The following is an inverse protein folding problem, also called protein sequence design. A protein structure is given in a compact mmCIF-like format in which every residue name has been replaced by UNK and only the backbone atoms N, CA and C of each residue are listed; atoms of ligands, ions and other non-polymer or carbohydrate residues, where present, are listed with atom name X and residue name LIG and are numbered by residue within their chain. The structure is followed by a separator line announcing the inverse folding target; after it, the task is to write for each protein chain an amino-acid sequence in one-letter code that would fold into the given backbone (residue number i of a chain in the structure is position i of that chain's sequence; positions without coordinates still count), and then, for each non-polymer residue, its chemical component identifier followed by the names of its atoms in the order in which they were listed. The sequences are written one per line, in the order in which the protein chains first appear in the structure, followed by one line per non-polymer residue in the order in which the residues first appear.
data_IF_637863845138
#
_entry.id   IF_637863845138
#
_cell.length_a   1.000
_cell.length_b   1.000
_cell.length_c   1.000
_cell.angle_alpha   90.00
_cell.angle_beta   90.00
_cell.angle_gamma   90.00
#
_symmetry.space_group_name_H-M   'P 1'
#
loop_
_entity.id
_entity.type
_entity.pdbx_description
1 polymer ?
#
# COMPACT_ATOMS: atom_id res chain seq x y z
N UNK A 1 -47.78 -8.56 22.36
CA UNK A 1 -47.84 -6.89 23.74
C UNK A 1 -46.85 -5.78 23.34
N UNK A 2 -46.91 -5.22 22.75
CA UNK A 2 -47.97 -4.12 22.22
C UNK A 2 -47.45 -3.29 21.45
N UNK A 3 -48.37 -3.27 20.40
CA UNK A 3 -48.67 -1.76 19.41
C UNK A 3 -49.95 -1.42 19.97
N UNK A 4 -49.73 -0.41 19.86
CA UNK A 4 -51.22 0.26 18.87
C UNK A 4 -50.67 1.76 18.42
N UNK A 5 -50.83 2.27 17.04
CA UNK A 5 -51.07 2.70 15.67
C UNK A 5 -52.07 4.07 16.64
N UNK A 6 -51.33 5.38 15.75
CA UNK A 6 -52.64 6.01 15.53
C UNK A 6 -52.74 6.35 13.88
N UNK A 7 -53.75 6.52 13.69
CA UNK A 7 -54.21 6.97 12.05
C UNK A 7 -54.65 8.54 11.69
N UNK A 8 -54.82 8.49 10.60
CA UNK A 8 -53.99 9.82 10.19
C UNK A 8 -55.39 11.17 10.25
N UNK A 9 -54.89 12.17 10.18
CA UNK A 9 -55.91 13.35 10.12
C UNK A 9 -55.69 14.12 8.26
N UNK A 10 -56.64 13.94 7.64
CA UNK A 10 -56.81 14.71 6.27
C UNK A 10 -56.87 16.10 6.36
N UNK A 11 -55.96 16.94 5.94
CA UNK A 11 -56.07 18.20 5.52
C UNK A 11 -56.26 18.16 4.24
N UNK A 12 -57.68 18.37 3.23
CA UNK A 12 -57.56 19.14 1.62
C UNK A 12 -56.95 19.74 1.63
N UNK A 13 -55.78 20.24 0.80
CA UNK A 13 -55.09 22.00 0.72
C UNK A 13 -54.93 22.15 -0.99
N UNK A 14 -55.37 22.58 -1.48
CA UNK A 14 -55.32 23.39 -3.00
C UNK A 14 -54.30 22.95 -3.78
N UNK A 15 -54.20 22.10 -5.12
CA UNK A 15 -53.22 22.20 -5.47
C UNK A 15 -53.09 23.33 -6.93
N UNK A 16 -51.84 23.92 -6.13
CA UNK A 16 -51.15 24.97 -7.14
C UNK A 16 -50.50 24.42 -8.38
N UNK A 17 -50.92 23.98 -9.42
CA UNK A 17 -50.40 23.80 -10.51
C UNK A 17 -48.76 24.77 -10.61
N UNK A 18 -48.00 24.16 -9.99
CA UNK A 18 -46.61 24.93 -10.70
C UNK A 18 -45.81 24.30 -11.52
N UNK A 19 -46.23 25.50 -12.73
CA UNK A 19 -45.08 25.07 -14.01
C UNK A 19 -44.15 24.96 -13.24
N UNK A 20 -43.44 23.55 -13.20
CA UNK A 20 -41.74 23.55 -12.76
C UNK A 20 -41.15 23.94 -14.48
N UNK A 21 -40.81 24.81 -14.72
CA UNK A 21 -39.57 24.73 -15.47
C UNK A 21 -38.85 23.38 -15.39
N UNK A 22 -38.87 23.06 -16.52
CA UNK A 22 -38.26 21.39 -16.34
C UNK A 22 -36.78 22.11 -16.58
N UNK A 23 -35.59 22.25 -16.18
CA UNK A 23 -34.45 22.35 -16.06
C UNK A 23 -33.84 21.27 -16.07
N UNK A 24 -33.52 21.45 -17.96
CA UNK A 24 -32.62 20.46 -18.61
C UNK A 24 -31.92 20.07 -18.12
N UNK A 25 -31.44 18.81 -17.48
CA UNK A 25 -30.04 19.17 -16.99
C UNK A 25 -29.15 19.07 -17.92
N UNK A 26 -28.30 19.67 -17.70
CA UNK A 26 -27.13 19.77 -18.81
C UNK A 26 -26.60 18.62 -18.78
N UNK A 27 -26.23 18.30 -20.86
CA UNK A 27 -25.75 17.40 -21.04
C UNK A 27 -24.31 17.12 -20.14
N UNK A 28 -24.71 15.68 -19.60
CA UNK A 28 -23.31 14.75 -18.31
C UNK A 28 -22.36 15.31 -19.15
N UNK A 29 -21.09 16.20 -18.13
CA UNK A 29 -19.85 16.35 -18.48
C UNK A 29 -19.28 15.76 -19.16
N UNK A 30 -18.59 15.40 -20.66
CA UNK A 30 -17.41 14.32 -20.72
C UNK A 30 -16.72 14.15 -19.87
N UNK A 31 -15.96 13.07 -19.26
CA UNK A 31 -15.11 12.70 -18.30
C UNK A 31 -13.66 13.13 -18.58
N UNK A 32 -13.17 13.95 -18.65
CA UNK A 32 -11.97 14.97 -18.70
C UNK A 32 -11.17 15.27 -17.20
N UNK A 33 -10.14 14.66 -17.36
CA UNK A 33 -9.53 14.55 -15.68
C UNK A 33 -8.84 15.81 -15.68
N UNK A 34 -8.99 16.43 -14.87
CA UNK A 34 -8.15 17.65 -14.15
C UNK A 34 -6.67 17.82 -14.63
N UNK A 35 -6.35 19.08 -14.95
CA UNK A 35 -5.11 19.81 -15.70
C UNK A 35 -3.69 19.05 -14.75
N UNK A 36 -4.04 19.62 -13.67
CA UNK A 36 -3.26 18.84 -12.32
C UNK A 36 -2.84 17.33 -11.78
N UNK A 37 -4.29 17.15 -11.70
CA UNK A 37 -4.32 15.48 -11.63
C UNK A 37 -3.70 15.05 -12.59
N UNK A 38 -3.79 15.57 -13.86
CA UNK A 38 -3.39 14.98 -15.46
C UNK A 38 -1.69 14.64 -15.09
N UNK A 39 -1.39 15.79 -14.77
CA UNK A 39 0.04 16.20 -14.54
C UNK A 39 0.76 15.73 -13.58
N UNK A 40 0.63 14.83 -12.21
CA UNK A 40 0.34 14.67 -11.38
C UNK A 40 1.14 12.89 -11.73
N UNK A 41 -0.73 12.27 -11.91
CA UNK A 41 -0.53 10.88 -12.34
C UNK A 41 0.56 10.97 -13.21
N UNK A 42 0.68 11.53 -14.40
CA UNK A 42 1.92 11.16 -15.76
C UNK A 42 3.25 11.25 -15.47
N UNK A 43 3.58 12.00 -14.36
CA UNK A 43 4.82 12.18 -13.53
C UNK A 43 5.12 11.25 -12.80
N UNK A 44 4.08 11.04 -11.63
CA UNK A 44 4.58 9.83 -10.88
C UNK A 44 4.30 8.39 -11.63
N UNK A 45 3.94 8.06 -12.98
CA UNK A 45 3.90 6.65 -13.75
C UNK A 45 5.75 6.99 -14.16
N UNK A 46 6.10 8.06 -14.64
CA UNK A 46 7.51 8.58 -14.79
C UNK A 46 8.28 8.31 -13.83
N UNK A 47 7.95 9.04 -12.43
CA UNK A 47 9.15 8.24 -11.33
C UNK A 47 8.70 6.85 -11.58
N UNK A 48 7.57 6.09 -11.13
CA UNK A 48 7.91 4.23 -11.47
C UNK A 48 8.79 3.95 -12.49
N UNK A 49 8.67 4.30 -13.64
CA UNK A 49 9.70 4.01 -14.62
C UNK A 49 11.10 3.97 -14.22
N UNK A 50 11.30 5.43 -13.70
CA UNK A 50 12.86 5.39 -13.35
C UNK A 50 13.29 4.61 -11.85
N UNK A 51 12.04 4.69 -11.23
CA UNK A 51 12.69 3.68 -9.63
C UNK A 51 12.82 2.47 -9.84
N UNK A 52 11.97 1.85 -11.05
CA UNK A 52 11.91 0.70 -11.17
C UNK A 52 13.33 0.15 -12.02
N UNK A 53 13.85 1.07 -12.79
CA UNK A 53 15.64 0.68 -13.21
C UNK A 53 16.57 1.13 -12.73
N UNK A 54 16.18 2.18 -11.57
CA UNK A 54 17.70 2.98 -10.96
C UNK A 54 17.18 2.19 -9.46
N UNK A 55 16.40 2.45 -8.82
CA UNK A 55 16.72 2.15 -7.77
C UNK A 55 16.42 0.28 -7.28
N UNK A 56 15.18 0.32 -8.03
CA UNK A 56 15.06 -1.67 -7.90
C UNK A 56 15.83 -2.04 -8.70
N UNK A 57 16.46 -1.95 -9.85
CA UNK A 57 17.57 -2.11 -10.86
C UNK A 57 17.01 -3.48 -11.76
N UNK A 58 15.38 -3.41 -11.50
CA UNK A 58 14.71 -4.65 -12.69
C UNK A 58 14.65 -4.28 -14.07
N UNK A 59 14.62 -5.23 -15.03
CA UNK A 59 14.11 -4.68 -15.99
C UNK A 59 12.59 -4.43 -16.40
N UNK A 60 12.67 -3.23 -17.35
CA UNK A 60 11.66 -3.04 -17.10
C UNK A 60 10.56 -3.35 -17.81
N UNK A 61 9.26 -4.05 -17.00
CA UNK A 61 8.15 -4.25 -17.30
C UNK A 61 6.81 -3.41 -17.72
N UNK A 62 6.00 -3.84 -18.91
CA UNK A 62 4.89 -2.92 -19.23
C UNK A 62 4.16 -2.55 -17.76
N UNK A 63 3.84 -1.23 -17.34
CA UNK A 63 2.35 -0.81 -16.47
C UNK A 63 1.50 -2.05 -15.86
N UNK A 64 0.64 -2.40 -15.11
CA UNK A 64 -0.30 -3.04 -15.08
C UNK A 64 -1.28 -1.86 -15.61
N UNK A 65 -2.65 -2.40 -15.90
CA UNK A 65 -3.63 -1.60 -16.31
C UNK A 65 -4.09 -0.41 -14.73
N UNK A 66 -4.09 0.69 -15.02
CA UNK A 66 -4.35 1.86 -13.70
C UNK A 66 -5.43 2.58 -14.02
N UNK A 67 -6.66 2.57 -12.68
CA UNK A 67 -7.09 3.30 -12.45
C UNK A 67 -7.46 4.27 -11.38
N UNK A 68 -7.51 5.36 -11.99
CA UNK A 68 -7.28 6.56 -11.46
C UNK A 68 -8.52 6.90 -10.81
N UNK A 69 -8.89 7.82 -9.93
CA UNK A 69 -10.41 8.30 -9.99
C UNK A 69 -10.66 9.59 -9.32
N UNK A 70 -11.46 10.15 -10.05
CA UNK A 70 -11.83 11.79 -8.99
C UNK A 70 -13.20 11.39 -8.94
N UNK A 71 -13.55 12.57 -8.62
CA UNK A 71 -14.77 12.39 -7.53
C UNK A 71 -16.65 12.14 -8.47
N UNK A 72 -15.83 11.91 -9.73
CA UNK A 72 -16.91 11.77 -10.96
C UNK A 72 -17.05 10.32 -11.89
N UNK A 73 -15.48 10.66 -11.75
CA UNK A 73 -15.02 9.58 -13.28
C UNK A 73 -13.96 8.71 -12.85
N UNK A 74 -14.10 7.65 -13.40
CA UNK A 74 -13.04 6.44 -13.77
C UNK A 74 -11.92 7.02 -14.67
N UNK A 75 -11.02 6.80 -14.49
CA UNK A 75 -9.60 7.23 -15.53
C UNK A 75 -9.32 6.00 -16.10
N UNK A 76 -9.77 5.08 -16.92
CA UNK A 76 -8.54 4.27 -17.29
C UNK A 76 -7.20 3.96 -18.22
N UNK A 77 -6.37 3.84 -18.14
CA UNK A 77 -5.10 2.98 -18.58
C UNK A 77 -5.06 1.74 -18.95
N UNK A 78 -5.25 1.30 -19.99
CA UNK A 78 -4.69 -0.20 -20.55
C UNK A 78 -3.37 -0.21 -19.94
N UNK A 79 -2.74 -1.27 -20.19
CA UNK A 79 -1.34 -2.06 -19.77
C UNK A 79 -1.19 -1.99 -21.31
N UNK A 80 0.31 -1.14 -21.26
CA UNK A 80 1.20 -0.94 -22.32
C UNK A 80 0.85 0.36 -23.10
N UNK A 81 -0.49 0.80 -22.72
CA UNK A 81 -0.82 2.09 -23.65
C UNK A 81 -0.61 2.94 -22.92
N UNK A 82 -0.35 4.52 -23.81
CA UNK A 82 -0.28 5.55 -23.62
C UNK A 82 -1.50 6.85 -23.17
N UNK A 83 -2.71 6.30 -23.49
CA UNK A 83 -4.01 6.91 -23.39
C UNK A 83 -4.79 6.75 -22.36
N UNK A 84 -5.65 7.51 -21.65
CA UNK A 84 -6.58 7.80 -20.86
C UNK A 84 -7.83 8.08 -21.58
N UNK A 85 -8.60 6.57 -21.20
CA UNK A 85 -10.16 6.82 -21.18
C UNK A 85 -10.94 7.23 -20.18
N UNK A 86 -11.77 7.62 -20.31
CA UNK A 86 -12.91 8.42 -18.66
C UNK A 86 -14.18 8.00 -18.92
N UNK A 87 -14.78 6.97 -18.04
CA UNK A 87 -15.83 6.72 -18.09
C UNK A 87 -16.91 7.40 -16.42
N UNK A 88 -17.94 7.96 -16.66
CA UNK A 88 -18.58 8.37 -15.23
C UNK A 88 -18.55 7.16 -14.21
N UNK A 89 -18.40 7.50 -13.02
CA UNK A 89 -18.74 6.47 -12.19
C UNK A 89 -20.05 6.50 -11.21
N UNK A 90 -20.58 7.88 -11.40
CA UNK A 90 -22.24 7.95 -10.68
C UNK A 90 -21.65 7.71 -9.19
N UNK A 91 -20.87 8.06 -8.42
CA UNK A 91 -20.56 7.25 -6.62
C UNK A 91 -20.02 5.58 -6.85
N UNK A 92 -19.89 5.18 -7.84
CA UNK A 92 -20.05 3.40 -7.79
C UNK A 92 -18.62 3.10 -8.34
N UNK A 93 -17.49 3.23 -7.83
CA UNK A 93 -16.27 2.85 -8.68
C UNK A 93 -16.20 1.21 -9.29
N UNK A 94 -16.17 1.01 -10.45
CA UNK A 94 -16.27 -0.22 -11.31
C UNK A 94 -14.74 -0.80 -11.52
N UNK A 95 -14.06 -2.17 -10.77
CA UNK A 95 -12.85 -2.53 -10.70
C UNK A 95 -12.70 -4.03 -11.18
N UNK A 96 -12.14 -4.74 -11.62
CA UNK A 96 -12.25 -6.32 -12.23
C UNK A 96 -12.05 -6.60 -11.06
N UNK A 97 -13.59 -7.22 -10.35
CA UNK A 97 -13.18 -8.41 -9.94
C UNK A 97 -13.62 -8.34 -8.39
N UNK A 98 -13.30 -6.74 -7.84
CA UNK A 98 -13.51 -6.41 -6.73
C UNK A 98 -15.14 -5.50 -6.36
N UNK A 99 -15.18 -5.75 -5.35
CA UNK A 99 -16.64 -4.85 -4.50
C UNK A 99 -16.44 -3.60 -5.25
N UNK A 100 -17.39 -2.66 -5.71
CA UNK A 100 -16.90 -1.04 -5.80
C UNK A 100 -16.46 -0.83 -4.72
N UNK A 101 -15.58 -0.45 -4.37
CA UNK A 101 -15.02 0.76 -3.37
C UNK A 101 -15.37 2.23 -3.93
N UNK A 102 -15.86 2.97 -2.75
CA UNK A 102 -16.60 3.90 -2.46
C UNK A 102 -15.43 5.04 -2.55
N UNK A 103 -15.52 5.75 -3.61
CA UNK A 103 -15.10 7.38 -3.61
C UNK A 103 -14.43 7.54 -2.63
N UNK A 104 -12.48 7.84 -2.42
CA UNK A 104 -11.91 8.18 -1.33
C UNK A 104 -11.04 8.51 -1.25
N UNK A 105 -9.59 8.14 -0.69
CA UNK A 105 -8.54 8.56 -0.85
C UNK A 105 -7.51 7.45 -0.68
N UNK A 106 -8.13 6.38 -1.71
CA UNK A 106 -7.83 4.74 -2.23
C UNK A 106 -6.72 4.72 -2.65
N UNK A 107 -5.55 3.76 -2.64
CA UNK A 107 -4.78 3.52 -3.33
C UNK A 107 -4.31 1.85 -3.11
N UNK A 108 -3.95 1.17 -4.31
CA UNK A 108 -4.16 -0.49 -4.19
C UNK A 108 -3.84 -1.42 -5.58
N UNK A 109 -3.03 -1.99 -5.30
CA UNK A 109 -2.67 -2.93 -6.15
C UNK A 109 -3.46 -4.23 -6.07
N UNK A 110 -3.61 -4.78 -7.29
CA UNK A 110 -4.43 -6.11 -7.36
C UNK A 110 -4.13 -7.02 -8.24
N UNK A 111 -4.56 -8.16 -8.16
CA UNK A 111 -4.77 -9.19 -9.37
C UNK A 111 -5.76 -10.16 -9.23
N UNK A 112 -6.22 -10.18 -10.62
CA UNK A 112 -7.47 -11.42 -10.64
C UNK A 112 -7.14 -12.55 -11.63
N UNK A 113 -6.98 -13.88 -11.24
CA UNK A 113 -6.62 -14.48 -12.85
C UNK A 113 -5.36 -13.95 -13.65
N UNK A 114 -5.33 -14.04 -14.72
CA UNK A 114 -4.48 -12.91 -15.59
C UNK A 114 -4.03 -11.30 -15.23
N UNK A 115 -4.94 -10.99 -14.75
CA UNK A 115 -5.60 -9.34 -14.93
C UNK A 115 -4.90 -9.07 -13.87
N UNK A 116 -3.53 -8.11 -13.70
CA UNK A 116 -3.15 -7.33 -12.35
C UNK A 116 -3.13 -5.71 -12.97
N UNK A 117 -3.75 -4.86 -11.86
CA UNK A 117 -4.31 -3.61 -12.09
C UNK A 117 -4.27 -2.50 -10.90
N UNK A 118 -3.90 -1.57 -10.70
CA UNK A 118 -3.43 -0.57 -9.51
C UNK A 118 -4.83 0.53 -9.86
N UNK A 119 -5.07 0.82 -8.82
CA UNK A 119 -6.11 1.50 -8.77
C UNK A 119 -5.85 3.02 -7.74
N UNK A 120 -5.86 4.35 -7.69
CA UNK A 120 -6.04 5.23 -6.99
C UNK A 120 -6.75 6.31 -7.04
N UNK A 121 -7.17 6.85 -5.64
CA UNK A 121 -7.90 8.08 -5.94
C UNK A 121 -6.53 9.48 -6.39
N UNK A 122 -7.23 10.86 -7.59
CA UNK A 122 -6.09 11.10 -7.63
C UNK A 122 -6.19 12.18 -6.94
N UNK A 123 -5.20 13.62 -6.68
CA UNK A 123 -5.47 14.19 -5.67
C UNK A 123 -5.81 15.14 -5.16
N UNK A 124 -6.89 15.45 -6.49
CA UNK A 124 -8.46 16.23 -5.73
C UNK A 124 -9.05 15.32 -5.12
N UNK A 125 -9.23 14.33 -4.76
CA UNK A 125 -9.77 13.26 -4.01
C UNK A 125 -9.31 13.23 -2.75
N UNK A 126 -8.00 12.81 -2.87
CA UNK A 126 -7.09 13.40 -1.50
C UNK A 126 -7.23 14.29 -1.11
N UNK A 127 -7.07 15.61 -1.34
CA UNK A 127 -7.43 17.33 -0.93
C UNK A 127 -8.54 17.07 -0.22
N UNK A 128 -9.35 16.59 -1.45
CA UNK A 128 -11.10 16.95 -0.75
C UNK A 128 -11.40 16.07 0.72
N UNK A 129 -10.61 14.67 0.68
CA UNK A 129 -10.91 14.11 1.87
C UNK A 129 -10.20 14.64 3.17
N UNK A 130 -9.60 15.79 3.18
CA UNK A 130 -8.74 16.29 3.95
C UNK A 130 -7.32 15.97 4.21
N UNK A 131 -6.84 15.04 3.33
CA UNK A 131 -5.07 14.56 3.96
C UNK A 131 -4.22 15.35 3.82
N UNK A 132 -3.17 15.26 4.56
CA UNK A 132 -1.86 16.03 4.93
C UNK A 132 -1.20 15.03 5.06
N UNK A 133 0.49 15.66 4.61
CA UNK A 133 1.24 15.42 4.55
C UNK A 133 2.43 16.10 5.13
N UNK A 134 3.41 16.04 6.29
CA UNK A 134 4.56 16.79 6.69
C UNK A 134 5.81 17.16 5.10
N UNK A 135 5.37 15.99 4.37
CA UNK A 135 6.43 16.57 3.08
C UNK A 135 5.31 16.95 1.84
N UNK A 136 4.44 16.83 1.73
CA UNK A 136 3.36 17.76 1.15
C UNK A 136 2.44 16.86 0.57
N UNK A 137 1.48 17.02 -0.20
CA UNK A 137 0.37 15.78 -0.38
C UNK A 137 1.16 15.16 -1.71
N UNK A 138 1.42 15.75 -2.73
CA UNK A 138 1.65 15.00 -3.90
C UNK A 138 3.00 14.30 -3.97
N UNK A 139 3.70 14.46 -2.66
CA UNK A 139 5.09 13.73 -2.62
C UNK A 139 5.05 12.30 -2.19
N UNK A 140 3.75 12.58 -0.89
CA UNK A 140 2.76 11.84 -0.28
C UNK A 140 2.29 10.39 -1.60
N UNK A 141 1.77 10.77 -1.89
CA UNK A 141 0.85 10.55 -3.16
C UNK A 141 2.19 9.58 -3.93
N UNK A 142 3.02 10.11 -4.19
CA UNK A 142 4.06 9.38 -5.45
C UNK A 142 4.60 8.58 -4.43
N UNK A 143 5.49 8.61 -2.79
CA UNK A 143 5.23 7.33 -2.28
C UNK A 143 4.35 6.55 -2.38
N UNK A 144 3.18 6.59 -2.01
CA UNK A 144 2.49 5.73 -2.03
C UNK A 144 1.85 4.80 -3.11
N UNK A 145 2.19 5.84 -4.21
CA UNK A 145 2.21 4.82 -5.86
C UNK A 145 3.06 4.16 -6.40
N UNK A 146 4.43 4.59 -6.01
CA UNK A 146 5.73 3.86 -5.78
C UNK A 146 5.38 2.29 -5.11
N UNK A 147 4.96 2.96 -3.66
CA UNK A 147 4.91 1.43 -2.72
C UNK A 147 3.96 0.06 -3.44
N UNK A 148 2.58 0.83 -3.99
CA UNK A 148 1.39 -0.15 -4.53
C UNK A 148 2.26 -0.67 -5.93
N UNK A 149 2.82 0.13 -6.63
CA UNK A 149 3.41 -0.38 -8.16
C UNK A 149 4.69 -1.71 -7.78
N UNK A 150 4.75 -1.28 -6.75
CA UNK A 150 5.87 -2.66 -5.96
C UNK A 150 5.14 -3.92 -5.92
N UNK A 151 4.11 -4.18 -5.10
CA UNK A 151 3.37 -5.41 -5.05
C UNK A 151 2.81 -6.10 -6.85
N UNK A 152 2.79 -5.09 -7.70
CA UNK A 152 2.78 -5.80 -8.84
C UNK A 152 3.72 -6.69 -9.27
N UNK A 153 5.03 -6.39 -8.64
CA UNK A 153 5.95 -7.18 -9.18
C UNK A 153 6.34 -8.28 -8.24
N UNK A 154 5.57 -8.67 -7.16
CA UNK A 154 5.53 -9.36 -6.36
C UNK A 154 4.30 -10.58 -6.17
N UNK A 155 3.42 -10.26 -7.37
CA UNK A 155 2.34 -10.57 -7.74
C UNK A 155 2.63 -12.28 -7.72
N UNK A 156 3.37 -12.61 -8.52
CA UNK A 156 4.05 -13.67 -8.95
C UNK A 156 4.84 -14.88 -7.99
N UNK A 157 5.04 -14.36 -6.97
CA UNK A 157 5.53 -15.17 -5.46
C UNK A 157 4.55 -14.76 -4.35
N UNK A 158 3.86 -13.60 -4.35
CA UNK A 158 3.01 -13.52 -2.90
C UNK A 158 1.85 -14.33 -3.33
N UNK A 159 1.17 -14.16 -4.45
CA UNK A 159 -0.07 -14.94 -4.59
C UNK A 159 0.11 -16.24 -4.25
N UNK A 160 0.70 -17.15 -5.17
CA UNK A 160 0.89 -18.44 -4.80
C UNK A 160 1.30 -18.79 -3.32
N UNK A 161 2.02 -17.72 -2.59
CA UNK A 161 2.44 -17.99 -1.32
C UNK A 161 1.68 -18.23 -0.11
N UNK A 162 0.60 -16.89 -0.22
CA UNK A 162 -0.43 -16.33 0.30
C UNK A 162 -1.41 -17.74 0.01
N UNK A 163 -1.68 -17.69 -1.09
CA UNK A 163 -2.65 -19.35 -1.58
C UNK A 163 -2.26 -20.38 -0.68
N UNK A 164 -1.08 -20.57 -1.12
CA UNK A 164 -0.52 -21.75 0.04
C UNK A 164 -0.88 -22.13 1.45
N UNK A 165 -0.52 -20.78 1.76
CA UNK A 165 -0.54 -20.70 3.20
C UNK A 165 -2.36 -20.39 3.96
N UNK A 166 -2.96 -19.86 2.81
CA UNK A 166 -4.72 -20.00 3.25
C UNK A 166 -5.05 -21.37 3.24
N UNK A 167 -4.44 -22.81 1.90
CA UNK A 167 -4.99 -23.73 1.75
C UNK A 167 -4.80 -24.47 2.99
N UNK A 168 -3.15 -24.11 3.61
CA UNK A 168 -2.56 -25.13 4.87
C UNK A 168 -3.65 -24.63 5.86
N UNK A 169 -3.61 -23.63 6.17
CA UNK A 169 -4.36 -23.35 7.36
C UNK A 169 -5.46 -23.14 7.70
N UNK A 170 -6.56 -23.09 6.51
CA UNK A 170 -8.07 -23.25 6.32
C UNK A 170 -8.59 -21.92 6.49
N UNK A 171 -7.40 -20.59 5.73
CA UNK A 171 -7.56 -19.06 5.45
C UNK A 171 -8.77 -18.30 4.97
N UNK A 172 -9.45 -17.62 5.00
CA UNK A 172 -10.73 -17.18 4.34
C UNK A 172 -9.58 -15.80 3.69
N UNK A 173 -10.60 -14.77 2.43
CA UNK A 173 -10.15 -14.29 1.91
C UNK A 173 -9.92 -12.89 3.10
N UNK A 174 -9.84 -12.49 4.14
CA UNK A 174 -10.28 -11.53 4.80
C UNK A 174 -8.54 -11.06 5.58
N UNK A 175 -7.95 -11.81 5.08
CA UNK A 175 -6.34 -12.28 6.10
C UNK A 175 -5.66 -11.36 4.98
N UNK A 176 -4.95 -9.31 5.66
CA UNK A 176 -4.01 -8.69 4.80
C UNK A 176 -3.19 -8.32 5.96
N UNK A 177 -2.45 -7.27 5.68
CA UNK A 177 -0.87 -7.01 6.13
C UNK A 177 -1.08 -6.84 7.58
N UNK A 178 -2.21 -5.95 8.07
CA UNK A 178 -2.98 -5.46 9.09
C UNK A 178 -3.45 -6.71 10.04
N UNK A 179 -3.75 -7.47 9.26
CA UNK A 179 -3.99 -9.04 10.48
C UNK A 179 -3.73 -9.40 11.32
N UNK A 180 -2.25 -9.31 11.61
CA UNK A 180 -1.22 -9.87 12.42
C UNK A 180 -1.40 -8.67 13.54
N UNK A 181 -1.37 -7.14 13.60
CA UNK A 181 -1.52 -6.43 14.39
C UNK A 181 -3.42 -5.93 15.15
N UNK A 182 -4.12 -6.52 14.34
CA UNK A 182 -5.26 -6.76 14.76
C UNK A 182 -5.62 -8.19 15.65
N UNK A 183 -5.03 -9.08 15.93
CA UNK A 183 -4.73 -10.29 16.17
C UNK A 183 -3.76 -10.01 17.68
N UNK A 184 -2.82 -9.49 17.58
CA UNK A 184 -1.49 -9.58 18.61
C UNK A 184 -1.66 -8.02 19.28
N UNK A 185 -2.53 -6.81 18.76
CA UNK A 185 -2.34 -5.52 19.08
C UNK A 185 -2.32 -5.39 20.30
N UNK A 186 -3.41 -5.86 21.07
CA UNK A 186 -4.09 -6.18 22.51
C UNK A 186 -3.18 -6.66 23.38
N UNK A 187 -2.40 -7.82 22.67
CA UNK A 187 -1.53 -8.11 23.93
C UNK A 187 -0.23 -7.04 24.02
N UNK A 188 0.10 -6.61 25.53
CA UNK A 188 1.44 -5.81 25.88
C UNK A 188 2.78 -6.16 25.98
N UNK A 189 2.69 -7.70 26.23
CA UNK A 189 3.88 -7.89 25.53
C UNK A 189 4.49 -8.80 24.43
N UNK A 190 3.05 -8.70 23.61
CA UNK A 190 3.89 -8.76 21.87
C UNK A 190 4.03 -7.72 21.40
N UNK A 191 3.48 -6.41 21.70
CA UNK A 191 3.77 -5.23 21.41
C UNK A 191 5.01 -4.96 21.91
N UNK A 192 5.04 -5.04 23.11
CA UNK A 192 6.86 -4.51 23.37
C UNK A 192 7.54 -5.32 22.35
N UNK A 193 7.59 -6.52 22.32
CA UNK A 193 8.31 -7.59 21.50
C UNK A 193 8.58 -6.96 20.53
N UNK A 194 7.70 -6.74 19.26
CA UNK A 194 7.52 -6.00 18.25
C UNK A 194 7.94 -4.70 17.92
N UNK A 195 7.66 -3.91 18.77
CA UNK A 195 8.41 -2.41 18.94
C UNK A 195 10.21 -2.38 19.14
N UNK A 196 10.29 -3.17 20.17
CA UNK A 196 11.65 -3.29 20.45
C UNK A 196 12.87 -4.30 19.21
N UNK A 197 11.60 -4.97 18.49
CA UNK A 197 12.39 -5.53 17.24
C UNK A 197 12.55 -4.36 16.43
N UNK A 198 11.51 -3.78 16.11
CA UNK A 198 10.95 -2.60 14.63
C UNK A 198 12.16 -1.38 15.90
N UNK A 199 12.90 -1.03 16.74
CA UNK A 199 13.69 -0.08 16.93
C UNK A 199 15.30 -0.44 16.91
N UNK A 200 15.10 -1.39 16.83
CA UNK A 200 16.33 -2.62 16.55
C UNK A 200 17.02 -2.28 15.71
N UNK A 201 16.01 -2.49 14.33
CA UNK A 201 16.28 -2.46 12.71
C UNK A 201 16.22 -0.86 12.52
N UNK A 202 15.57 -0.16 13.26
CA UNK A 202 15.91 1.29 13.01
C UNK A 202 17.24 1.70 13.26
N UNK A 203 17.63 1.25 14.82
CA UNK A 203 19.62 1.39 14.74
C UNK A 203 20.32 0.50 14.28
N UNK A 204 19.90 -0.02 13.74
CA UNK A 204 20.39 -1.20 12.71
C UNK A 204 21.11 -0.58 11.20
N UNK A 205 19.65 0.36 10.82
CA UNK A 205 19.73 1.01 9.23
C UNK A 205 20.85 2.41 9.74
N UNK A 206 20.83 2.80 10.86
CA UNK A 206 21.18 4.28 11.25
C UNK A 206 22.61 3.57 11.67
N UNK A 207 23.43 2.83 11.87
CA UNK A 207 24.16 2.41 12.39
C UNK A 207 25.23 3.45 11.88
N UNK A 208 26.83 3.80 13.23
CA UNK A 208 28.02 4.35 12.46
C UNK A 208 28.62 3.69 11.13
N UNK A 209 28.90 2.48 11.47
CA UNK A 209 29.53 1.37 10.64
C UNK A 209 28.94 -0.01 10.42
N UNK A 210 29.50 -0.51 9.44
CA UNK A 210 28.42 -1.90 8.95
C UNK A 210 28.48 -2.89 10.24
N UNK A 211 29.81 -2.95 10.45
CA UNK A 211 30.08 -3.93 11.79
C UNK A 211 29.32 -3.81 13.09
N UNK A 212 29.01 -2.13 13.25
CA UNK A 212 27.98 -2.38 14.03
C UNK A 212 26.41 -2.59 13.37
N UNK A 213 25.92 -2.19 12.20
CA UNK A 213 24.83 -2.85 12.01
C UNK A 213 24.47 -3.89 11.84
N UNK A 214 25.72 -4.58 11.28
CA UNK A 214 25.31 -6.33 11.17
C UNK A 214 25.06 -7.35 12.51
N UNK A 215 25.67 -6.11 13.75
CA UNK A 215 25.22 -6.66 15.42
C UNK A 215 23.97 -6.81 15.08
N UNK A 216 23.77 -5.31 15.32
CA UNK A 216 22.37 -4.89 15.53
C UNK A 216 21.30 -5.86 15.05
N UNK A 217 21.77 -5.92 13.20
CA UNK A 217 20.52 -6.89 12.58
C UNK A 217 20.71 -8.40 12.90
N UNK A 218 21.55 -8.57 13.22
CA UNK A 218 21.61 -9.81 14.15
C UNK A 218 20.99 -10.12 15.65
N UNK A 219 21.04 -8.72 16.67
CA UNK A 219 20.01 -8.91 17.30
C UNK A 219 18.42 -8.98 17.21
N UNK A 220 18.44 -8.17 16.25
CA UNK A 220 16.72 -8.25 15.61
C UNK A 220 16.27 -9.18 15.35
N UNK A 221 17.13 -10.13 14.51
CA UNK A 221 16.53 -11.50 13.81
C UNK A 221 16.73 -12.58 15.02
N UNK A 222 17.43 -12.48 16.00
CA UNK A 222 17.35 -12.86 16.96
C UNK A 222 15.76 -12.98 18.20
N UNK A 223 16.02 -11.49 18.16
CA UNK A 223 14.10 -10.52 19.10
C UNK A 223 12.94 -11.62 18.10
N UNK A 224 13.13 -11.50 16.62
CA UNK A 224 12.12 -11.70 15.88
C UNK A 224 11.94 -13.09 15.91
N UNK A 225 13.12 -13.94 15.97
CA UNK A 225 12.69 -15.52 16.49
C UNK A 225 12.28 -16.34 17.60
N UNK A 226 12.16 -15.18 18.55
CA UNK A 226 12.00 -15.85 19.55
C UNK A 226 10.42 -14.86 20.05
N UNK A 227 9.96 -13.95 19.24
CA UNK A 227 8.58 -13.67 18.95
C UNK A 227 7.82 -14.68 18.37
N UNK A 228 8.68 -15.36 16.87
CA UNK A 228 7.31 -16.29 16.31
C UNK A 228 7.99 -17.63 17.28
N UNK A 229 8.93 -17.77 18.39
CA UNK A 229 8.80 -19.01 18.80
C UNK A 229 7.30 -19.15 20.10
N UNK A 230 7.31 -17.89 20.33
CA UNK A 230 6.48 -17.23 22.05
C UNK A 230 5.02 -17.38 21.36
N UNK A 231 4.73 -16.96 19.97
CA UNK A 231 3.72 -16.25 19.31
C UNK A 231 2.89 -16.43 18.63
N UNK A 232 3.88 -17.42 17.68
CA UNK A 232 3.45 -18.26 16.44
C UNK A 232 3.34 -19.55 16.71
N UNK A 233 2.94 -20.19 17.74
CA UNK A 233 2.57 -21.44 18.04
C UNK A 233 1.13 -22.07 18.28
N UNK A 234 1.53 -23.37 17.84
CA UNK A 234 0.09 -24.02 17.87
C UNK A 234 -1.41 -23.61 17.10
N UNK A 235 -2.72 -23.07 17.57
CA UNK A 235 -3.51 -22.18 16.31
C UNK A 235 -2.75 -21.03 15.78
N UNK A 236 -2.02 -20.32 16.50
CA UNK A 236 -1.39 -18.92 15.57
C UNK A 236 -0.24 -19.96 14.82
N UNK A 237 0.39 -20.76 14.88
CA UNK A 237 1.67 -21.07 14.25
C UNK A 237 1.34 -20.28 12.06
N UNK A 238 0.41 -20.36 11.85
CA UNK A 238 0.15 -19.58 10.41
C UNK A 238 1.04 -17.94 10.09
N UNK A 239 1.23 -17.68 11.58
CA UNK A 239 1.31 -15.87 11.88
C UNK A 239 3.07 -15.98 11.38
N UNK A 240 3.87 -17.22 11.50
CA UNK A 240 5.05 -17.27 11.05
C UNK A 240 5.25 -17.03 9.87
N UNK A 241 4.68 -17.68 8.53
CA UNK A 241 4.55 -17.54 7.63
C UNK A 241 4.03 -16.46 6.78
N UNK A 242 3.13 -16.03 7.29
CA UNK A 242 2.57 -14.58 7.19
C UNK A 242 3.13 -13.25 7.48
N UNK A 243 3.69 -13.34 8.65
CA UNK A 243 4.81 -12.44 8.79
C UNK A 243 6.11 -11.88 7.71
N UNK A 244 6.43 -13.16 7.63
CA UNK A 244 7.85 -13.03 6.59
C UNK A 244 7.23 -12.61 5.31
N UNK A 245 5.92 -13.06 4.90
CA UNK A 245 5.69 -12.69 3.09
C UNK A 245 5.28 -11.26 3.50
N UNK A 246 4.31 -10.71 4.74
CA UNK A 246 4.00 -9.27 4.42
C UNK A 246 5.09 -8.54 4.95
N UNK A 247 6.16 -8.84 5.73
CA UNK A 247 6.97 -7.69 5.73
C UNK A 247 8.34 -7.43 4.73
N UNK A 248 7.72 -8.62 3.61
CA UNK A 248 8.72 -8.50 2.33
C UNK A 248 8.08 -7.55 1.41
N UNK A 249 6.61 -8.02 1.34
CA UNK A 249 5.66 -7.35 0.08
C UNK A 249 5.91 -5.46 0.66
N UNK A 250 5.41 -5.07 2.36
CA UNK A 250 5.71 -3.98 2.61
C UNK A 250 6.75 -3.23 2.63
N UNK A 251 7.45 -4.31 3.44
CA UNK A 251 9.33 -3.32 3.25
C UNK A 251 9.51 -3.13 2.17
N UNK A 252 9.49 -3.85 1.20
CA UNK A 252 10.15 -3.72 -0.42
C UNK A 252 9.40 -2.20 -0.72
N UNK A 253 8.40 -1.85 -0.59
CA UNK A 253 7.06 -0.85 -1.02
C UNK A 253 7.67 0.31 -0.05
N UNK A 254 7.89 -0.07 0.83
CA UNK A 254 7.77 1.35 2.16
C UNK A 254 9.14 1.88 1.46
N UNK A 255 9.76 0.94 1.31
CA UNK A 255 11.95 1.08 1.23
C UNK A 255 11.43 2.10 0.21
N UNK A 256 11.49 1.03 -0.94
CA UNK A 256 11.23 2.59 -2.78
C UNK A 256 10.50 3.84 -2.61
N UNK A 257 9.47 3.84 -1.85
CA UNK A 257 9.02 5.54 -1.37
C UNK A 257 10.04 6.37 -0.73
N UNK A 258 10.51 5.64 0.54
CA UNK A 258 11.56 5.91 0.79
C UNK A 258 13.04 6.87 0.41
N UNK A 259 13.27 5.35 -0.53
CA UNK A 259 14.54 5.65 -1.48
C UNK A 259 14.28 6.64 -2.79
N UNK A 260 13.24 6.19 -3.30
CA UNK A 260 12.52 7.81 -4.23
C UNK A 260 12.30 9.57 -3.44
N UNK A 261 11.99 9.70 -2.03
CA UNK A 261 11.73 10.73 -1.65
C UNK A 261 13.54 11.15 -1.38
N UNK A 262 14.55 9.99 -0.82
CA UNK A 262 15.98 10.61 -0.95
C UNK A 262 16.68 10.72 -1.67
N UNK A 263 16.53 10.02 -2.94
CA UNK A 263 17.37 9.73 -4.09
C UNK A 263 17.50 11.03 -5.35
N UNK A 264 18.88 11.64 -5.52
CA UNK A 264 18.94 12.29 -6.21
C UNK A 264 18.46 12.31 -7.70
N UNK A 265 17.88 11.19 -8.08
CA UNK A 265 16.75 11.10 -9.51
C UNK A 265 15.20 11.74 -8.93
N UNK A 266 14.87 11.88 -7.75
CA UNK A 266 13.57 11.79 -6.97
C UNK A 266 13.64 13.39 -6.52
N UNK A 267 13.13 13.42 -5.50
CA UNK A 267 12.59 14.75 -4.47
C UNK A 267 13.87 15.28 -3.67
N UNK A 268 14.91 14.54 -3.53
CA UNK A 268 16.06 14.76 -2.57
C UNK A 268 15.86 15.40 -0.95
N UNK A 269 14.87 14.75 -0.67
CA UNK A 269 14.33 15.09 1.18
C UNK A 269 15.20 14.84 1.75
N UNK A 270 15.83 15.56 2.93
CA UNK A 270 16.44 15.21 4.04
C UNK A 270 15.96 13.79 4.53
N UNK A 271 17.19 13.07 4.61
CA UNK A 271 16.46 11.54 5.13
C UNK A 271 15.61 11.60 6.44
N UNK A 272 15.77 12.44 7.64
CA UNK A 272 14.64 11.99 8.54
C UNK A 272 13.72 12.90 8.32
N UNK A 273 13.63 13.65 7.13
CA UNK A 273 11.67 14.64 6.63
C UNK A 273 11.86 13.12 5.66
N UNK A 274 11.90 12.70 5.11
CA UNK A 274 11.64 11.62 4.34
C UNK A 274 11.09 10.22 4.64
N UNK A 275 11.99 9.68 5.83
CA UNK A 275 11.63 8.76 6.93
C UNK A 275 10.49 9.14 7.81
N UNK A 276 10.54 10.01 8.44
CA UNK A 276 9.03 10.55 9.11
C UNK A 276 7.71 10.57 8.20
N UNK A 277 8.04 10.72 6.57
CA UNK A 277 6.71 11.12 5.60
C UNK A 277 6.43 9.95 5.60
N UNK A 278 7.14 8.63 5.09
CA UNK A 278 6.99 7.57 4.77
C UNK A 278 6.44 6.72 6.17
N UNK A 279 6.82 7.06 7.04
CA UNK A 279 6.35 6.36 8.49
C UNK A 279 5.19 6.49 8.83
N UNK A 280 4.85 7.43 8.90
CA UNK A 280 3.45 8.38 9.20
C UNK A 280 3.07 7.55 10.50
N UNK A 281 3.38 7.94 11.49
CA UNK A 281 3.64 8.03 12.74
C UNK A 281 3.37 6.70 13.45
N UNK A 282 4.66 5.29 12.43
CA UNK A 282 4.19 4.03 12.52
C UNK A 282 3.34 3.20 12.80
N UNK A 283 1.66 3.46 12.32
CA UNK A 283 0.76 2.86 12.70
C UNK A 283 0.39 1.83 12.11
N UNK A 284 0.92 1.54 10.63
CA UNK A 284 0.82 0.34 9.99
C UNK A 284 1.77 -0.47 10.31
N UNK A 285 1.76 -2.07 11.23
CA UNK A 285 2.73 -2.85 12.01
C UNK A 285 4.24 -3.29 10.88
N UNK A 286 3.34 -3.61 9.43
CA UNK A 286 3.77 -4.58 8.65
C UNK A 286 4.68 -3.20 8.03
N UNK A 287 4.16 -2.42 7.16
CA UNK A 287 4.77 -1.18 6.98
C UNK A 287 6.07 -0.81 7.44
N UNK A 288 6.12 -0.64 9.12
CA UNK A 288 7.04 0.54 9.87
C UNK A 288 8.09 -0.40 10.09
N UNK A 289 7.54 -1.76 10.41
CA UNK A 289 8.79 -3.10 10.75
C UNK A 289 9.53 -3.00 9.22
N UNK A 290 8.82 -3.44 8.36
CA UNK A 290 9.46 -3.83 6.86
C UNK A 290 10.14 -2.82 6.42
N UNK A 291 9.85 -1.31 6.73
CA UNK A 291 10.80 -0.37 6.16
C UNK A 291 11.79 -0.63 6.93
N UNK A 292 11.73 -0.52 8.34
CA UNK A 292 13.40 -0.59 9.04
C UNK A 292 14.13 -1.97 8.61
N UNK A 293 13.29 -2.67 7.90
CA UNK A 293 14.54 -3.71 7.82
C UNK A 293 14.93 -3.78 6.16
N UNK A 294 13.99 -3.42 5.33
CA UNK A 294 14.49 -3.32 3.88
C UNK A 294 15.46 -2.08 4.30
N UNK A 295 15.46 -1.43 5.30
CA UNK A 295 16.71 0.01 5.31
C UNK A 295 17.95 -0.87 5.56
N UNK A 296 17.82 -1.63 6.43
CA UNK A 296 18.67 -2.32 7.08
C UNK A 296 19.37 -3.16 5.79
N UNK A 297 18.57 -4.02 4.97
CA UNK A 297 18.84 -4.88 4.18
C UNK A 297 19.85 -4.20 2.89
N UNK A 298 19.50 -3.07 3.10
CA UNK A 298 19.81 -1.87 1.64
C UNK A 298 20.87 -1.57 1.41
N UNK A 299 21.28 -1.08 3.11
CA UNK A 299 22.61 -1.12 3.46
C UNK A 299 23.80 -2.16 3.64
N UNK A 300 23.27 -3.57 4.50
CA UNK A 300 24.03 -4.61 4.35
C UNK A 300 24.51 -5.76 3.13
N UNK A 301 23.23 -5.09 2.35
CA UNK A 301 23.53 -6.57 1.60
C UNK A 301 23.19 -5.95 -0.30
N UNK A 302 24.32 -5.90 -0.43
CA UNK A 302 24.51 -5.36 -1.92
C UNK A 302 23.72 -6.00 -3.32
N UNK A 303 22.71 -5.46 -3.68
CA UNK A 303 22.17 -6.41 -4.49
C UNK A 303 20.81 -7.15 -4.16
N UNK A 304 20.07 -6.87 -3.23
CA UNK A 304 19.11 -7.19 -1.99
C UNK A 304 18.15 -7.59 -3.50
N UNK A 305 17.79 -6.28 -4.20
CA UNK A 305 17.18 -6.14 -5.18
C UNK A 305 16.97 -7.42 -6.21
N UNK A 306 17.95 -8.10 -6.60
CA UNK A 306 17.79 -9.51 -7.56
C UNK A 306 17.45 -10.59 -6.46
N UNK A 307 17.58 -10.46 -5.33
CA UNK A 307 17.40 -11.72 -4.52
C UNK A 307 15.74 -11.74 -4.37
N UNK A 308 15.09 -10.42 -3.63
CA UNK A 308 13.81 -10.28 -3.11
C UNK A 308 12.87 -10.26 -4.52
N UNK A 309 13.30 -10.29 -5.66
CA UNK A 309 12.27 -9.80 -6.80
C UNK A 309 12.68 -11.31 -7.88
N UNK A 310 13.80 -12.39 -7.46
CA UNK A 310 13.88 -13.35 -8.88
C UNK A 310 12.54 -14.46 -8.49
N UNK A 311 12.96 -15.18 -9.40
CA UNK A 311 11.90 -16.10 -9.59
C UNK A 311 11.17 -17.03 -8.16
N UNK A 312 12.33 -17.43 -7.31
CA UNK A 312 12.46 -17.99 -6.24
C UNK A 312 12.57 -16.96 -5.13
N UNK A 313 12.27 -16.18 -4.84
CA UNK A 313 12.68 -14.79 -3.68
C UNK A 313 13.00 -15.12 -2.76
N UNK A 314 14.03 -14.64 -1.90
CA UNK A 314 14.25 -14.64 -0.51
C UNK A 314 13.72 -13.66 0.07
N UNK A 315 13.15 -14.44 0.97
CA UNK A 315 12.29 -13.09 2.06
C UNK A 315 12.53 -12.22 2.90
N UNK A 316 12.02 -11.63 3.52
CA UNK A 316 12.48 -10.66 4.58
C UNK A 316 13.20 -11.05 5.81
N UNK A 317 12.99 -11.88 6.33
CA UNK A 317 13.56 -12.84 7.00
C UNK A 317 15.39 -13.44 6.33
N UNK A 318 15.49 -14.43 5.44
CA UNK A 318 16.12 -15.08 4.68
C UNK A 318 17.34 -13.57 4.29
N UNK A 319 17.04 -12.03 3.99
CA UNK A 319 17.79 -11.50 3.81
C UNK A 319 17.98 -10.72 4.64
N UNK A 320 18.00 -10.58 5.94
CA UNK A 320 18.38 -9.52 7.27
C UNK A 320 19.18 -11.13 7.39
N UNK A 321 18.99 -12.13 7.86
CA UNK A 321 19.67 -13.22 7.82
C UNK A 321 21.12 -12.99 6.67
N UNK A 322 21.21 -13.10 6.16
CA UNK A 322 22.66 -12.72 5.11
C UNK A 322 22.98 -11.37 5.47
N UNK A 323 22.42 -10.13 5.75
CA UNK A 323 22.84 -8.82 6.63
C UNK A 323 23.68 -9.00 7.76
N UNK A 324 22.80 -10.08 8.60
CA UNK A 324 24.00 -10.64 9.97
C UNK A 324 24.85 -11.04 9.63
N UNK A 325 25.11 -12.08 9.04
CA UNK A 325 26.18 -12.52 8.79
C UNK A 325 27.48 -12.09 7.81
N UNK A 326 27.38 -11.00 6.99
CA UNK A 326 28.71 -10.93 6.27
C UNK A 326 29.51 -9.76 6.81
#
# INVERSE_FOLDING_TARGET
MADPRCLPIAIAGAAMAMMGASASAAPPRPCAMAASDRTWINGALGHWRTSERTLLKLDQQPLPTIYAIDARCTYRRHAGTGAWRGDPHGGSIRLPGAPPPKVGPIAFASARGATRYFAIGLPSVWRAAGVTSTIGLERLMDGVMLHELVHTRQFHFANPTLKAISARYGLGDDIDDDSLQARFGKDPAYRAAYFNERDMLFAAAAASSDAEARRLAGEALKMMRARHQRWFVGGDARWAALDDIFLTMEGAGQWLAYAWLTSPAGEKLPRATALRGVRRDGKQWSQDQGLALFLTIDRLVPGWQRLAFAKQPHLATALLERAARG
#
